data_IF_652214948804
#
_entry.id   IF_652214948804
#
_cell.length_a   1.000
_cell.length_b   1.000
_cell.length_c   1.000
_cell.angle_alpha   90.00
_cell.angle_beta   90.00
_cell.angle_gamma   90.00
#
_symmetry.space_group_name_H-M   'P 1'
#
loop_
_entity.id
_entity.type
_entity.pdbx_description
1 polymer ?
#
# COMPACT_ATOMS: atom_id res chain seq x y z
N UNK A 1 -7.53 17.74 7.53
CA UNK A 1 -7.03 17.14 6.13
C UNK A 1 -5.71 17.37 6.73
N UNK A 2 -4.72 16.11 7.27
CA UNK A 2 -3.25 16.29 7.38
C UNK A 2 -2.57 14.81 6.83
N UNK A 3 -2.63 14.52 5.66
CA UNK A 3 -1.94 14.12 4.91
C UNK A 3 -0.60 14.50 4.40
N UNK A 4 0.64 13.82 4.59
CA UNK A 4 1.96 14.41 4.77
C UNK A 4 2.02 13.42 3.11
N UNK A 5 2.75 14.13 2.16
CA UNK A 5 3.95 13.18 1.43
C UNK A 5 4.82 12.80 1.68
N UNK A 6 5.21 11.60 1.72
CA UNK A 6 5.71 10.67 2.32
C UNK A 6 5.24 9.64 3.29
N UNK A 7 3.99 9.83 3.33
CA UNK A 7 3.53 8.30 4.92
C UNK A 7 3.22 7.51 4.01
N UNK A 8 2.84 6.40 4.73
CA UNK A 8 2.52 5.11 4.26
C UNK A 8 1.32 5.58 3.79
N UNK A 9 0.84 4.71 2.56
CA UNK A 9 -0.21 4.98 1.96
C UNK A 9 -0.79 3.21 1.43
N UNK A 10 -2.67 3.64 1.95
CA UNK A 10 -3.26 2.69 1.71
C UNK A 10 -3.44 1.98 0.01
N UNK A 11 -2.98 0.84 -0.07
CA UNK A 11 -3.34 0.04 -1.50
C UNK A 11 -4.52 0.26 -1.19
N UNK A 12 -5.12 0.67 -2.36
CA UNK A 12 -6.71 0.64 -3.01
C UNK A 12 -6.98 -0.57 -3.31
N UNK A 13 -8.68 -1.24 -3.02
CA UNK A 13 -9.05 -2.59 -3.00
C UNK A 13 -9.49 -2.61 -4.36
N UNK A 14 -9.31 -1.93 -5.58
CA UNK A 14 -9.23 -2.36 -6.95
C UNK A 14 -7.91 -2.67 -7.45
N UNK A 15 -6.80 -2.32 -6.50
CA UNK A 15 -5.14 -3.12 -6.97
C UNK A 15 -5.52 -4.73 -6.58
N UNK A 16 -5.52 -5.35 -7.88
CA UNK A 16 -5.33 -6.71 -7.55
C UNK A 16 -3.78 -7.47 -6.72
N UNK A 17 -3.43 -8.29 -6.12
CA UNK A 17 -2.55 -8.74 -5.32
C UNK A 17 -1.81 -8.79 -6.13
N UNK A 18 -1.82 -9.67 -7.34
CA UNK A 18 -0.47 -9.72 -8.26
C UNK A 18 0.42 -8.40 -8.93
N UNK A 19 -0.72 -7.42 -9.40
CA UNK A 19 0.28 -5.93 -9.60
C UNK A 19 0.14 -5.40 -8.34
N UNK A 20 0.33 -5.63 -7.10
CA UNK A 20 0.62 -5.62 -5.34
C UNK A 20 1.97 -5.99 -5.84
N UNK A 21 2.12 -7.16 -5.62
CA UNK A 21 3.25 -7.79 -5.30
C UNK A 21 4.41 -7.16 -6.97
N UNK A 22 3.79 -6.49 -8.13
CA UNK A 22 4.74 -6.20 -9.03
C UNK A 22 5.33 -4.94 -7.78
N UNK A 23 4.42 -3.80 -7.67
CA UNK A 23 4.65 -2.67 -7.63
C UNK A 23 5.32 -2.49 -6.45
N UNK A 24 5.17 -3.65 -5.45
CA UNK A 24 5.49 -3.43 -4.16
C UNK A 24 6.20 -5.10 -3.62
N UNK A 25 7.34 -5.51 -4.32
CA UNK A 25 8.12 -6.61 -4.67
C UNK A 25 8.66 -7.23 -2.95
N UNK A 26 9.09 -5.74 -2.20
CA UNK A 26 9.20 -5.56 -0.63
C UNK A 26 8.14 -6.18 0.50
N UNK A 27 7.10 -6.10 -0.06
CA UNK A 27 5.83 -6.99 0.56
C UNK A 27 5.16 -5.35 1.18
N UNK A 28 4.10 -5.57 1.82
CA UNK A 28 3.31 -4.73 2.73
C UNK A 28 2.64 -4.73 4.05
N UNK A 29 2.73 -4.08 4.94
CA UNK A 29 2.18 -4.42 6.08
C UNK A 29 0.71 -4.54 6.02
N UNK A 30 -0.38 -5.68 6.72
CA UNK A 30 -1.53 -5.91 6.59
C UNK A 30 -2.11 -6.42 7.99
N UNK A 31 -2.20 -5.06 8.62
CA UNK A 31 -2.87 -5.30 10.56
C UNK A 31 -4.77 -6.49 9.98
N UNK A 32 -5.25 -5.68 8.76
CA UNK A 32 -6.46 -6.35 8.04
C UNK A 32 -6.09 -7.35 7.01
N UNK A 33 -7.24 -7.96 6.70
CA UNK A 33 -7.63 -8.41 5.08
C UNK A 33 -7.40 -7.77 3.97
N UNK A 34 -7.97 -6.12 4.42
CA UNK A 34 -8.61 -5.56 3.51
C UNK A 34 -7.35 -4.30 3.40
N UNK A 35 -6.49 -3.88 4.08
CA UNK A 35 -5.56 -2.96 5.01
C UNK A 35 -4.58 -3.65 4.27
N UNK A 36 -3.97 -2.80 3.32
CA UNK A 36 -3.05 -3.02 2.96
C UNK A 36 -1.74 -1.84 2.74
N UNK A 37 -0.89 -1.95 3.89
CA UNK A 37 -0.24 -0.46 4.30
C UNK A 37 1.39 -0.45 3.60
N UNK A 38 1.40 0.02 2.38
CA UNK A 38 2.67 0.61 2.14
C UNK A 38 3.28 1.93 2.27
N UNK A 39 4.44 1.80 1.95
CA UNK A 39 5.34 3.28 1.81
C UNK A 39 5.26 4.01 0.55
N UNK A 40 4.79 5.49 0.49
CA UNK A 40 4.68 5.85 -0.88
C UNK A 40 5.93 5.74 -1.34
N UNK A 41 5.86 5.06 -2.76
CA UNK A 41 6.69 5.49 -3.96
C UNK A 41 7.27 6.87 -3.85
N UNK A 42 8.51 6.62 -4.55
CA UNK A 42 9.18 7.93 -4.27
C UNK A 42 9.03 8.22 -5.99
#
# INVERSE_FOLDING_TARGET
>A
SDWKQGEDVIIAGSVSDDEAKTIYPQGWKSPRPYIRIVPQPK
#
